data_IF_901611891619
#
_entry.id   IF_901611891619
#
_cell.length_a   1.000
_cell.length_b   1.000
_cell.length_c   1.000
_cell.angle_alpha   90.00
_cell.angle_beta   90.00
_cell.angle_gamma   90.00
#
_symmetry.space_group_name_H-M   'P 1'
#
loop_
_entity.id
_entity.type
_entity.pdbx_description
1 polymer ?
#
# COMPACT_ATOMS: atom_id res chain seq x y z
N UNK A 1 -44.60 50.53 -4.23
CA UNK A 1 -45.58 49.67 -3.80
C UNK A 1 -45.43 48.07 -4.38
N UNK A 2 -44.75 47.16 -3.71
CA UNK A 2 -44.74 46.35 -3.11
C UNK A 2 -45.74 45.03 -3.49
N UNK A 3 -45.69 44.29 -4.08
CA UNK A 3 -45.93 42.70 -3.88
C UNK A 3 -44.96 41.60 -3.82
N UNK A 4 -44.73 41.56 -2.37
CA UNK A 4 -43.31 40.58 -1.72
C UNK A 4 -44.12 38.96 -2.07
N UNK A 5 -43.77 38.07 -3.01
CA UNK A 5 -43.60 36.75 -3.01
C UNK A 5 -43.57 37.14 -1.45
N UNK A 6 -44.24 35.78 -1.08
CA UNK A 6 -44.59 35.70 0.73
C UNK A 6 -44.64 33.94 1.00
N UNK A 7 -43.13 33.93 1.86
CA UNK A 7 -41.97 32.70 2.07
C UNK A 7 -43.01 31.38 2.45
N UNK A 8 -44.23 31.94 2.90
CA UNK A 8 -45.67 30.73 3.57
C UNK A 8 -45.92 30.04 2.27
N UNK A 9 -45.84 30.27 1.62
CA UNK A 9 -46.55 29.32 0.46
C UNK A 9 -45.48 27.79 -0.18
N UNK A 10 -43.72 27.96 0.21
CA UNK A 10 -43.04 27.06 -0.41
C UNK A 10 -43.06 25.84 0.94
N UNK A 11 -43.42 26.13 2.06
CA UNK A 11 -43.34 24.93 3.02
C UNK A 11 -44.87 24.08 3.12
N UNK A 12 -45.65 24.07 2.04
CA UNK A 12 -46.53 23.41 2.10
C UNK A 12 -46.65 22.25 1.09
N UNK A 13 -45.86 21.63 -0.09
CA UNK A 13 -45.26 21.07 -1.00
C UNK A 13 -44.74 20.42 -1.09
N UNK A 14 -43.79 20.37 0.07
CA UNK A 14 -42.54 18.89 -0.20
C UNK A 14 -42.92 18.04 1.44
N UNK A 15 -44.21 17.47 1.58
CA UNK A 15 -44.68 16.43 2.38
C UNK A 15 -44.48 14.88 1.43
N UNK A 16 -43.75 14.77 1.01
CA UNK A 16 -43.17 12.61 0.60
C UNK A 16 -42.00 12.42 1.05
N UNK A 17 -42.91 11.85 2.56
CA UNK A 17 -42.19 10.73 3.66
C UNK A 17 -41.41 10.06 2.66
N UNK A 18 -39.95 9.54 2.43
CA UNK A 18 -39.31 8.84 2.04
C UNK A 18 -38.70 8.23 3.53
N UNK A 19 -39.47 6.68 3.56
CA UNK A 19 -39.02 5.90 4.71
C UNK A 19 -37.84 5.27 4.65
N UNK A 20 -37.02 5.39 5.68
CA UNK A 20 -35.55 4.74 6.05
C UNK A 20 -34.90 3.66 5.26
N UNK A 21 -34.32 4.43 4.31
CA UNK A 21 -32.71 3.32 4.47
C UNK A 21 -31.77 4.70 4.80
N UNK A 22 -31.76 4.22 6.29
CA UNK A 22 -30.44 4.82 7.42
C UNK A 22 -29.36 3.88 6.24
N UNK A 23 -28.78 4.05 5.26
CA UNK A 23 -27.80 3.68 4.88
C UNK A 23 -25.96 3.94 5.52
N UNK A 24 -25.60 3.00 6.05
CA UNK A 24 -24.45 3.68 7.17
C UNK A 24 -23.70 3.98 5.90
N UNK A 25 -23.56 5.12 6.07
CA UNK A 25 -22.36 5.81 5.30
C UNK A 25 -21.38 5.24 6.26
N UNK A 26 -19.99 4.72 5.47
CA UNK A 26 -19.06 4.32 6.66
C UNK A 26 -18.53 5.32 6.28
N UNK A 27 -17.98 6.58 6.79
CA UNK A 27 -17.70 7.71 6.89
C UNK A 27 -16.04 7.44 7.07
N UNK A 28 -15.05 7.02 6.08
CA UNK A 28 -14.07 7.38 5.96
C UNK A 28 -13.34 8.49 6.77
N UNK A 29 -12.17 8.16 7.43
CA UNK A 29 -11.50 9.32 7.86
C UNK A 29 -11.47 10.52 6.89
N UNK A 30 -11.53 11.66 7.33
CA UNK A 30 -11.10 13.34 6.16
C UNK A 30 -10.33 13.25 5.80
N UNK A 31 -10.04 14.19 4.46
CA UNK A 31 -8.81 14.80 4.16
C UNK A 31 -7.95 15.00 5.19
N UNK A 32 -6.71 14.29 5.55
CA UNK A 32 -6.36 15.65 6.76
C UNK A 32 -6.23 14.79 8.07
N UNK A 33 -7.20 14.26 8.72
CA UNK A 33 -7.44 13.42 9.93
C UNK A 33 -6.21 12.51 9.99
N UNK A 34 -5.12 12.62 10.54
CA UNK A 34 -4.15 12.01 11.22
C UNK A 34 -4.11 12.21 12.61
N UNK A 35 -5.35 12.57 13.17
CA UNK A 35 -5.30 12.70 14.52
C UNK A 35 -4.97 11.75 15.83
N UNK A 36 -4.32 11.93 16.37
CA UNK A 36 -4.11 10.77 17.84
C UNK A 36 -4.47 9.42 17.35
N UNK A 37 -4.26 8.61 16.78
CA UNK A 37 -4.22 7.39 16.35
C UNK A 37 -2.72 6.31 16.70
N UNK A 38 -3.24 5.38 17.84
CA UNK A 38 -2.18 4.52 18.57
C UNK A 38 -1.98 3.42 17.20
N UNK A 39 -1.05 3.73 16.73
CA UNK A 39 -0.29 3.30 15.37
C UNK A 39 0.17 1.68 15.96
N UNK A 40 -0.17 1.01 15.22
CA UNK A 40 0.55 -0.53 15.70
C UNK A 40 1.92 -0.65 14.67
N UNK A 41 1.99 0.73 13.57
CA UNK A 41 3.66 0.53 13.30
C UNK A 41 3.60 2.12 12.82
N UNK A 42 5.08 2.59 13.19
CA UNK A 42 5.22 3.64 12.16
C UNK A 42 7.08 2.88 12.09
N UNK A 43 6.65 3.75 10.62
CA UNK A 43 8.69 3.69 10.34
C UNK A 43 9.64 4.73 10.77
N UNK A 44 10.86 4.41 11.13
CA UNK A 44 11.67 5.12 11.58
C UNK A 44 13.03 5.09 10.72
N UNK A 45 12.98 5.82 9.73
CA UNK A 45 13.95 6.20 9.36
C UNK A 45 14.71 7.36 9.28
N UNK A 46 16.10 7.18 9.79
CA UNK A 46 16.57 8.08 10.56
C UNK A 46 17.29 9.46 9.36
N UNK A 47 17.75 10.89 9.68
CA UNK A 47 17.69 11.87 8.69
C UNK A 47 19.19 11.67 8.71
N UNK A 48 20.22 11.69 9.48
CA UNK A 48 21.61 11.29 9.62
C UNK A 48 22.26 10.10 9.32
N UNK A 49 21.52 8.95 8.58
CA UNK A 49 22.38 7.99 7.85
C UNK A 49 21.71 7.41 6.98
N UNK A 50 23.12 7.22 6.32
CA UNK A 50 22.67 6.67 4.98
C UNK A 50 23.40 5.18 4.76
N UNK A 51 22.39 4.03 4.10
CA UNK A 51 22.88 2.66 4.52
C UNK A 51 21.66 1.67 3.60
N UNK A 52 22.33 0.76 3.14
CA UNK A 52 21.35 -0.47 2.34
C UNK A 52 20.34 -0.49 3.05
N UNK A 53 20.30 -0.98 3.87
CA UNK A 53 19.70 -1.89 5.37
C UNK A 53 18.68 -0.52 5.76
N UNK A 54 17.54 -1.00 5.92
CA UNK A 54 16.18 -0.20 6.14
C UNK A 54 15.76 -0.66 7.47
N UNK A 55 16.58 -1.18 8.11
CA UNK A 55 16.41 -1.46 9.47
C UNK A 55 15.62 -3.08 10.13
N UNK A 56 15.82 -3.66 11.38
CA UNK A 56 15.06 -4.58 11.85
C UNK A 56 14.16 -5.69 11.23
N UNK A 57 12.70 -4.71 11.35
CA UNK A 57 11.44 -4.67 11.05
C UNK A 57 11.03 -4.96 9.60
N UNK A 58 12.17 -4.96 8.46
CA UNK A 58 12.00 -5.01 7.41
C UNK A 58 12.38 -5.88 6.25
N UNK A 59 12.12 -6.76 5.22
CA UNK A 59 12.97 -7.54 4.12
C UNK A 59 13.13 -6.85 2.89
N UNK A 60 13.76 -6.07 2.83
CA UNK A 60 14.13 -5.47 1.23
C UNK A 60 14.11 -6.83 -0.03
N UNK A 61 13.75 -6.73 -1.18
CA UNK A 61 13.34 -7.68 -2.00
C UNK A 61 13.68 -6.98 -3.32
N UNK A 62 14.66 -7.11 -3.97
CA UNK A 62 16.04 -7.27 -3.60
C UNK A 62 16.74 -7.01 -3.08
N UNK A 63 17.27 -6.89 -2.00
CA UNK A 63 18.20 -6.50 -1.06
C UNK A 63 18.84 -4.96 -1.45
N UNK A 64 19.61 -5.26 -2.48
CA UNK A 64 20.29 -4.39 -2.85
C UNK A 64 19.92 -2.88 -3.24
N UNK A 65 19.13 -3.35 -4.11
CA UNK A 65 18.03 -2.33 -5.14
C UNK A 65 17.37 -1.63 -3.85
N UNK A 66 17.54 -1.06 -2.36
CA UNK A 66 17.18 0.03 -1.59
C UNK A 66 18.07 0.51 -0.40
N UNK A 67 18.34 1.54 -0.12
CA UNK A 67 18.67 2.23 0.81
C UNK A 67 18.04 3.56 1.99
N UNK A 68 18.34 3.74 3.33
CA UNK A 68 18.15 4.58 3.58
C UNK A 68 18.50 5.79 3.77
N UNK A 69 18.20 6.79 3.17
CA UNK A 69 18.49 7.99 2.79
C UNK A 69 18.08 9.25 3.37
N UNK A 70 18.54 10.33 3.47
CA UNK A 70 17.61 11.71 4.04
C UNK A 70 16.61 11.44 4.42
N UNK A 71 16.44 10.51 5.98
CA UNK A 71 14.80 10.20 6.59
C UNK A 71 13.69 9.27 5.71
N UNK A 72 14.09 8.62 4.48
CA UNK A 72 13.52 7.96 3.51
C UNK A 72 13.98 6.58 3.28
N UNK A 73 13.28 5.51 2.78
CA UNK A 73 13.56 4.42 1.81
C UNK A 73 13.48 4.75 0.49
N UNK A 74 14.62 4.83 0.22
CA UNK A 74 15.09 4.78 -1.49
C UNK A 74 14.56 3.31 -2.05
N UNK A 75 14.12 3.02 -3.43
CA UNK A 75 14.29 2.05 -4.12
C UNK A 75 15.43 2.85 -5.82
N UNK A 76 16.41 2.28 -5.00
CA UNK A 76 17.87 3.11 -5.68
C UNK A 76 18.15 2.49 -7.34
N UNK A 77 17.43 1.66 -7.77
CA UNK A 77 17.42 0.51 -8.86
C UNK A 77 16.23 0.32 -8.86
N UNK A 78 15.67 0.10 -10.69
CA UNK A 78 14.71 0.19 -11.17
C UNK A 78 14.43 -1.20 -11.83
N UNK A 79 13.43 -2.16 -11.84
CA UNK A 79 12.87 -3.36 -12.78
C UNK A 79 11.83 -3.62 -11.83
N UNK A 80 11.16 -5.03 -12.08
CA UNK A 80 10.12 -5.61 -11.73
C UNK A 80 10.13 -6.35 -10.09
N UNK A 81 8.88 -6.03 -9.73
CA UNK A 81 8.40 -6.63 -8.78
C UNK A 81 9.44 -6.43 -7.33
N UNK A 82 9.95 -5.06 -7.31
CA UNK A 82 10.63 -4.39 -6.07
C UNK A 82 9.81 -3.82 -5.04
N UNK A 83 9.97 -4.52 -3.78
CA UNK A 83 9.12 -4.66 -2.77
C UNK A 83 10.00 -4.71 -1.47
N UNK A 84 9.70 -4.05 -0.35
CA UNK A 84 10.17 -4.32 0.87
C UNK A 84 9.12 -4.77 2.23
N UNK A 85 9.23 -6.22 2.24
CA UNK A 85 7.95 -6.93 3.18
C UNK A 85 8.40 -6.24 4.70
N UNK A 86 7.39 -6.08 5.62
CA UNK A 86 7.56 -5.66 6.82
C UNK A 86 7.02 -7.36 7.40
N UNK A 87 8.02 -7.55 8.61
CA UNK A 87 7.61 -9.19 9.48
C UNK A 87 7.42 -8.60 10.11
N UNK A 88 7.16 -7.73 11.15
CA UNK A 88 6.92 -7.59 12.46
C UNK A 88 5.34 -7.28 12.58
N UNK A 89 4.32 -7.09 11.83
CA UNK A 89 3.16 -6.54 11.47
C UNK A 89 2.33 -7.74 10.62
N UNK A 90 1.54 -8.35 10.40
CA UNK A 90 0.91 -9.10 9.74
C UNK A 90 -0.86 -9.08 9.72
N UNK A 91 -1.64 -8.65 8.55
CA UNK A 91 -3.39 -8.95 8.81
C UNK A 91 -4.11 -9.86 9.61
N UNK A 92 -4.42 -10.15 10.45
CA UNK A 92 -4.81 -11.10 10.96
C UNK A 92 -6.16 -11.79 10.01
N UNK A 93 -6.56 -13.19 10.41
CA UNK A 93 -7.92 -13.37 10.26
C UNK A 93 -9.12 -13.21 10.76
N UNK A 94 -8.77 -12.26 11.54
CA UNK A 94 -9.44 -11.68 12.45
C UNK A 94 -10.60 -10.47 11.92
N UNK A 95 -12.36 -10.47 12.19
CA UNK A 95 -12.95 -9.04 11.96
C UNK A 95 -12.32 -8.00 12.42
N UNK A 96 -12.05 -6.75 11.94
CA UNK A 96 -11.63 -5.31 12.18
C UNK A 96 -11.27 -4.60 11.18
N UNK A 97 -10.63 -3.49 11.49
CA UNK A 97 -10.65 -2.30 10.70
C UNK A 97 -8.65 -2.53 9.86
N UNK A 98 -9.01 -1.92 9.22
CA UNK A 98 -6.89 -1.84 8.53
C UNK A 98 -7.10 -0.43 8.30
N UNK A 99 -6.07 0.35 8.64
CA UNK A 99 -5.39 1.31 7.45
C UNK A 99 -3.79 1.54 7.82
N UNK A 100 -3.65 2.07 6.43
CA UNK A 100 -2.15 2.05 5.99
C UNK A 100 -2.19 3.17 5.15
N UNK A 101 -0.60 4.09 5.92
CA UNK A 101 -0.56 5.24 4.64
C UNK A 101 0.62 5.55 4.40
N UNK A 102 1.37 5.99 3.47
CA UNK A 102 2.69 6.14 3.44
C UNK A 102 3.17 7.62 1.98
N UNK A 103 3.88 8.35 2.80
CA UNK A 103 4.34 9.47 1.94
C UNK A 103 5.15 8.73 0.52
N UNK A 104 5.06 9.01 -0.40
CA UNK A 104 5.75 8.73 -1.91
C UNK A 104 6.09 9.69 -2.68
N UNK A 105 7.07 9.47 -3.51
CA UNK A 105 7.39 10.40 -4.82
C UNK A 105 8.72 9.81 -5.56
N UNK A 106 8.61 10.23 -6.44
CA UNK A 106 9.61 9.88 -7.61
C UNK A 106 11.32 10.43 -6.94
N UNK A 107 11.96 9.29 -7.21
CA UNK A 107 13.65 9.74 -6.44
C UNK A 107 14.03 10.57 -7.54
N UNK A 108 14.07 10.44 -9.10
CA UNK A 108 14.69 11.42 -9.78
C UNK A 108 14.26 12.24 -10.42
N UNK A 109 12.59 12.69 -10.80
CA UNK A 109 11.62 13.20 -11.48
C UNK A 109 11.82 12.92 -12.45
N UNK A 110 12.16 11.93 -13.17
CA UNK A 110 12.25 10.67 -14.66
C UNK A 110 10.60 10.71 -14.81
N UNK A 111 10.28 10.66 -16.48
CA UNK A 111 8.98 10.17 -16.39
C UNK A 111 8.80 8.18 -16.42
N UNK A 112 7.59 8.20 -15.46
CA UNK A 112 7.56 6.76 -15.64
C UNK A 112 6.78 6.51 -16.64
N UNK A 113 6.87 5.02 -17.19
CA UNK A 113 6.57 4.59 -18.52
C UNK A 113 6.15 3.20 -18.33
N UNK A 114 6.20 2.79 -17.62
CA UNK A 114 5.52 1.54 -16.82
C UNK A 114 5.44 0.94 -15.73
N UNK A 115 4.33 0.43 -15.09
CA UNK A 115 4.69 -0.17 -13.53
C UNK A 115 3.74 0.27 -12.25
N UNK A 116 3.81 0.34 -11.59
CA UNK A 116 3.42 0.72 -10.28
C UNK A 116 4.25 1.09 -8.79
N UNK A 117 3.94 1.95 -7.90
CA UNK A 117 4.01 2.24 -6.59
C UNK A 117 2.82 2.04 -5.70
N UNK A 118 3.36 1.46 -4.32
CA UNK A 118 2.77 1.49 -3.50
C UNK A 118 2.58 0.20 -2.78
N UNK A 119 1.42 -0.49 -1.97
CA UNK A 119 1.68 -0.99 -1.05
C UNK A 119 0.77 -2.76 -1.70
N UNK A 120 1.74 -3.79 -0.91
CA UNK A 120 1.12 -5.50 -1.23
C UNK A 120 0.43 -5.59 0.20
N UNK A 121 -0.64 -5.90 0.00
CA UNK A 121 -1.62 -6.49 1.25
C UNK A 121 -1.97 -7.89 1.02
N UNK A 122 -2.23 -8.43 2.22
CA UNK A 122 -2.69 -10.25 1.97
C UNK A 122 -1.21 -11.07 1.67
N UNK A 123 -0.29 -10.62 1.87
CA UNK A 123 0.55 -11.38 1.24
C UNK A 123 1.17 -12.66 1.94
N UNK A 124 1.01 -14.06 1.15
CA UNK A 124 0.87 -15.10 1.69
C UNK A 124 2.25 -16.11 0.57
N UNK A 125 2.55 -17.24 0.89
CA UNK A 125 2.78 -18.34 0.86
C UNK A 125 2.92 -19.41 1.31
N UNK A 126 2.62 -20.52 0.18
CA UNK A 126 2.15 -22.28 0.83
C UNK A 126 2.68 -22.80 1.99
N UNK A 127 3.75 -22.39 2.14
CA UNK A 127 4.72 -22.77 3.29
C UNK A 127 3.96 -22.20 4.41
N UNK A 128 3.37 -21.14 4.40
CA UNK A 128 3.36 -20.60 5.92
C UNK A 128 4.21 -20.14 6.99
N UNK A 129 5.48 -19.75 6.09
CA UNK A 129 6.43 -18.99 6.96
C UNK A 129 6.85 -17.92 6.67
N UNK A 130 6.92 -16.73 7.50
CA UNK A 130 7.18 -15.23 6.92
C UNK A 130 7.85 -15.16 6.21
N UNK A 131 9.25 -15.74 6.53
CA UNK A 131 9.98 -15.33 5.53
C UNK A 131 9.81 -16.19 4.07
N UNK A 132 9.23 -16.90 3.45
CA UNK A 132 9.44 -17.57 2.66
C UNK A 132 8.21 -16.67 1.65
N UNK A 133 7.13 -16.14 3.14
CA UNK A 133 6.50 -14.42 2.15
C UNK A 133 7.35 -13.29 2.00
N UNK A 134 8.10 -13.41 2.85
CA UNK A 134 8.95 -11.88 2.37
C UNK A 134 9.92 -12.36 1.05
N UNK A 135 10.11 -13.00 0.80
CA UNK A 135 10.79 -13.67 -0.41
C UNK A 135 9.89 -13.80 -1.70
N UNK A 136 8.86 -14.50 -1.55
CA UNK A 136 7.88 -15.42 -2.39
C UNK A 136 6.68 -15.40 -2.97
N UNK A 137 6.31 -14.23 -2.01
CA UNK A 137 4.85 -14.01 -1.49
C UNK A 137 4.02 -13.50 -2.39
N UNK A 138 2.89 -13.27 -2.44
CA UNK A 138 1.95 -13.37 -3.18
C UNK A 138 0.70 -12.44 -3.10
N UNK A 139 0.29 -11.84 -3.24
CA UNK A 139 -1.24 -10.34 -2.43
C UNK A 139 -1.34 -9.82 -3.11
N UNK A 140 -2.44 -8.69 -2.58
CA UNK A 140 -3.14 -7.66 -3.81
C UNK A 140 -2.19 -6.64 -3.43
N UNK A 141 -1.75 -6.26 -5.20
CA UNK A 141 -1.14 -5.06 -5.65
C UNK A 141 -2.58 -3.88 -4.89
N UNK A 142 -1.69 -2.75 -4.68
CA UNK A 142 -2.32 -1.36 -4.32
C UNK A 142 -1.84 -0.22 -4.36
N UNK A 143 -2.20 0.60 -5.81
CA UNK A 143 -1.27 1.92 -5.34
C UNK A 143 -1.49 2.63 -6.85
N UNK A 144 -0.03 3.42 -7.46
CA UNK A 144 -0.48 4.53 -8.43
C UNK A 144 0.14 3.53 -9.59
N UNK A 145 -0.75 3.14 -10.81
CA UNK A 145 0.38 2.82 -12.11
C UNK A 145 1.37 4.07 -12.46
N UNK A 146 2.16 4.09 -13.45
CA UNK A 146 2.89 4.48 -14.28
C UNK A 146 2.35 6.46 -14.69
N UNK A 147 1.06 5.71 -15.46
CA UNK A 147 0.25 6.80 -15.63
C UNK A 147 -0.86 7.47 -14.95
N UNK A 148 -0.33 7.35 -13.33
CA UNK A 148 -1.11 8.41 -12.36
C UNK A 148 -2.33 7.13 -12.22
N UNK A 149 -2.72 6.88 -13.08
CA UNK A 149 -3.92 6.16 -12.16
C UNK A 149 -4.12 5.17 -10.78
N UNK A 150 -5.03 5.13 -10.23
CA UNK A 150 -4.91 4.47 -8.89
C UNK A 150 -5.71 3.24 -9.27
N UNK A 151 -4.95 2.11 -8.37
CA UNK A 151 -5.90 0.58 -8.63
C UNK A 151 -5.45 -0.03 -7.39
N UNK A 152 -6.71 -1.31 -7.55
CA UNK A 152 -6.82 -2.31 -6.29
C UNK A 152 -6.99 -3.53 -6.95
N UNK A 153 -5.71 -3.87 -6.90
CA UNK A 153 -5.81 -5.52 -7.60
C UNK A 153 -5.64 -5.29 -9.33
N UNK A 154 -6.36 -4.75 -9.64
CA UNK A 154 -6.69 -4.74 -10.82
C UNK A 154 -6.49 -2.88 -11.67
N UNK A 155 -6.12 -2.74 -12.43
CA UNK A 155 -6.20 -1.22 -13.15
C UNK A 155 -7.52 -1.00 -14.20
N UNK A 156 -8.34 -0.48 -14.06
CA UNK A 156 -9.67 0.00 -14.37
C UNK A 156 -9.10 0.90 -15.60
N UNK A 157 -9.64 0.87 -16.44
CA UNK A 157 -9.67 2.26 -17.81
C UNK A 157 -9.67 3.63 -17.49
N UNK A 158 -11.35 4.12 -16.56
CA UNK A 158 -11.53 4.84 -16.17
C UNK A 158 -11.14 5.44 -15.07
N UNK A 159 -10.26 4.55 -14.15
CA UNK A 159 -9.76 4.73 -12.71
C UNK A 159 -9.10 6.55 -13.26
N UNK A 160 -9.37 7.36 -11.54
CA UNK A 160 -8.94 8.64 -11.73
C UNK A 160 -7.74 8.64 -11.77
N UNK A 161 -6.69 9.45 -12.04
CA UNK A 161 -5.37 9.97 -12.28
C UNK A 161 -5.22 11.23 -11.06
N UNK A 162 -3.76 10.70 -10.59
CA UNK A 162 -3.18 11.96 -9.62
C UNK A 162 -1.60 12.09 -10.48
N UNK A 163 -1.45 13.42 -10.40
CA UNK A 163 -0.25 13.70 -10.46
C UNK A 163 1.30 12.97 -10.16
N UNK A 164 1.67 11.91 -10.25
CA UNK A 164 2.48 10.66 -9.68
C UNK A 164 4.25 11.70 -9.38
N UNK A 165 4.06 12.60 -10.27
CA UNK A 165 5.19 13.19 -10.16
C UNK A 165 5.97 14.09 -8.94
N UNK A 166 4.44 14.59 -8.65
CA UNK A 166 4.46 15.41 -6.87
C UNK A 166 4.52 14.22 -6.13
N UNK A 167 4.95 14.86 -4.73
CA UNK A 167 4.92 13.86 -3.61
C UNK A 167 3.48 13.62 -3.02
N UNK A 168 2.87 12.62 -2.93
CA UNK A 168 1.65 12.02 -2.69
C UNK A 168 1.50 11.28 -1.38
N UNK A 169 0.76 11.53 -0.32
CA UNK A 169 0.32 10.69 0.98
C UNK A 169 -1.10 9.81 0.04
N UNK A 170 -0.20 8.29 0.03
CA UNK A 170 -1.17 7.07 -0.42
C UNK A 170 -1.89 6.74 0.90
N UNK A 171 -3.08 6.19 0.67
CA UNK A 171 -3.90 6.19 2.08
C UNK A 171 -4.76 4.99 1.66
N UNK A 172 -4.96 3.21 2.38
CA UNK A 172 -5.40 2.86 1.93
C UNK A 172 -6.26 2.53 3.32
N UNK A 173 -7.75 1.73 3.33
CA UNK A 173 -8.50 1.62 4.20
C UNK A 173 -9.47 0.31 4.31
N UNK A 174 -9.35 -0.40 5.03
CA UNK A 174 -10.67 -1.31 5.01
C UNK A 174 -11.37 -1.23 6.36
N UNK A 175 -12.74 -1.69 5.81
CA UNK A 175 -13.69 -1.79 6.93
C UNK A 175 -14.51 -3.23 6.44
N UNK A 176 -14.83 -4.01 7.53
CA UNK A 176 -15.77 -5.15 7.16
C UNK A 176 -17.06 -5.18 6.85
N UNK A 177 -17.61 -5.35 5.68
CA UNK A 177 -18.72 -5.55 4.62
C UNK A 177 -19.54 -6.51 4.89
N UNK A 178 -20.74 -6.77 4.33
CA UNK A 178 -21.23 -8.41 4.26
C UNK A 178 -20.83 -9.36 3.25
N UNK A 179 -20.20 -8.83 2.12
CA UNK A 179 -19.33 -9.49 1.14
C UNK A 179 -18.04 -9.75 1.57
N UNK A 180 -17.50 -9.26 2.50
CA UNK A 180 -16.11 -9.40 3.10
C UNK A 180 -15.33 -8.19 3.58
N UNK A 181 -14.76 -7.24 2.39
CA UNK A 181 -14.82 -6.04 3.20
C UNK A 181 -14.75 -5.06 2.33
N UNK A 182 -15.01 -3.96 2.27
CA UNK A 182 -14.65 -2.35 1.59
C UNK A 182 -13.67 -1.94 1.33
N UNK A 183 -13.01 -1.11 0.87
CA UNK A 183 -12.04 -1.23 0.79
C UNK A 183 -12.04 0.21 -0.11
N UNK A 184 -11.06 1.39 0.49
CA UNK A 184 -10.70 2.35 0.21
C UNK A 184 -9.14 3.04 -0.24
N UNK A 185 -8.86 3.46 -1.60
CA UNK A 185 -7.43 3.82 -1.77
C UNK A 185 -7.91 5.48 -2.16
N UNK A 186 -6.77 6.48 -1.12
CA UNK A 186 -7.34 7.75 -1.31
C UNK A 186 -5.50 7.82 -1.48
N UNK A 187 -4.89 8.95 -2.71
CA UNK A 187 -4.08 9.52 -3.15
C UNK A 187 -4.26 11.00 -2.81
N UNK A 188 -3.33 11.85 -1.70
CA UNK A 188 -3.33 13.18 -1.76
C UNK A 188 -2.25 14.08 -2.30
N UNK A 189 -1.90 14.67 -3.23
CA UNK A 189 -0.49 15.07 -3.62
C UNK A 189 -0.37 16.40 -2.23
N UNK A 190 0.43 15.97 -2.04
CA UNK A 190 1.06 17.19 -0.60
C UNK A 190 0.92 18.61 -1.07
N UNK A 191 1.74 18.64 -2.69
CA UNK A 191 1.94 20.42 -2.95
C UNK A 191 0.66 21.04 -3.07
N UNK A 192 -0.37 19.83 -4.19
CA UNK A 192 -1.42 20.66 -5.00
C UNK A 192 -2.77 20.32 -4.67
N UNK A 193 -3.05 20.18 -3.27
CA UNK A 193 -4.41 19.96 -2.56
C UNK A 193 -5.43 19.09 -3.29
N UNK A 194 -4.97 18.61 -4.39
CA UNK A 194 -5.84 16.82 -5.16
C UNK A 194 -5.91 15.90 -4.51
N UNK A 195 -7.38 15.49 -4.39
CA UNK A 195 -7.15 14.06 -3.72
C UNK A 195 -8.09 13.17 -4.59
N UNK A 196 -7.87 12.36 -4.68
CA UNK A 196 -8.53 11.38 -5.65
C UNK A 196 -8.42 10.13 -4.94
N UNK A 197 -9.43 9.09 -5.37
CA UNK A 197 -10.00 7.82 -4.10
C UNK A 197 -10.91 6.92 -5.28
N UNK A 198 -10.54 5.32 -4.68
CA UNK A 198 -11.49 4.75 -5.78
C UNK A 198 -11.76 3.85 -4.54
N UNK A 199 -12.97 2.91 -4.78
CA UNK A 199 -13.13 2.09 -3.70
C UNK A 199 -13.82 0.56 -4.49
N UNK A 200 -13.38 -0.32 -3.62
CA UNK A 200 -13.92 -2.03 -4.04
C UNK A 200 -14.34 -2.62 -2.97
N UNK A 201 -15.40 -3.83 -3.20
CA UNK A 201 -15.85 -4.98 -2.29
C UNK A 201 -14.73 -5.75 -2.48
N UNK A 202 -14.12 -6.58 -1.81
CA UNK A 202 -13.17 -7.99 -1.96
C UNK A 202 -13.36 -9.24 -0.69
N UNK A 203 -13.16 -9.95 -1.14
CA UNK A 203 -13.27 -10.91 -0.15
C UNK A 203 -11.97 -11.03 1.10
N UNK A 204 -12.49 -10.92 2.19
CA UNK A 204 -11.64 -11.35 3.31
C UNK A 204 -10.31 -11.66 3.39
N UNK A 205 -9.86 -13.07 2.76
CA UNK A 205 -9.08 -13.32 2.67
C UNK A 205 -7.82 -13.14 2.41
N UNK A 206 -8.46 -11.91 1.30
CA UNK A 206 -7.13 -10.80 0.14
C UNK A 206 -6.54 -10.10 1.15
N UNK A 207 -7.11 -10.01 2.50
CA UNK A 207 -6.32 -8.85 2.95
C UNK A 207 -5.19 -9.61 4.33
N UNK A 208 -5.65 -11.10 4.57
CA UNK A 208 -5.24 -11.46 5.37
C UNK A 208 -3.54 -12.19 5.04
N UNK A 209 -2.56 -11.48 5.99
CA UNK A 209 -1.25 -12.02 5.87
C UNK A 209 0.05 -10.55 5.70
N UNK A 210 1.06 -10.96 4.97
CA UNK A 210 1.63 -9.90 5.52
C UNK A 210 1.44 -8.83 4.98
N UNK A 211 2.24 -7.57 5.21
CA UNK A 211 2.21 -6.18 4.06
C UNK A 211 3.84 -5.96 3.28
N UNK A 212 3.99 -5.31 2.63
CA UNK A 212 4.93 -4.86 1.80
C UNK A 212 4.27 -2.99 0.90
N UNK A 213 6.07 -2.40 0.94
CA UNK A 213 5.68 -1.25 0.41
C UNK A 213 6.14 -2.30 -0.96
N UNK A 214 5.46 -1.93 -2.25
CA UNK A 214 6.03 -2.01 -3.69
C UNK A 214 6.17 -0.94 -4.68
N UNK A 215 6.98 -1.29 -5.48
CA UNK A 215 7.98 -0.07 -6.54
C UNK A 215 8.32 -0.71 -7.35
N UNK A 216 7.70 -1.08 -8.93
CA UNK A 216 7.58 -2.15 -9.91
C UNK A 216 8.22 -1.19 -11.22
N UNK A 217 9.14 -1.64 -11.99
CA UNK A 217 8.84 -1.46 -13.37
C UNK A 217 8.23 -2.71 -14.21
N UNK A 218 7.74 -3.80 -13.51
CA UNK A 218 6.72 -4.31 -14.28
C UNK A 218 5.36 -3.97 -14.77
N UNK A 219 5.02 -4.47 -15.65
CA UNK A 219 3.63 -4.90 -16.11
C UNK A 219 2.41 -5.01 -15.14
N UNK A 220 1.49 -4.32 -14.67
CA UNK A 220 0.74 -4.55 -13.71
C UNK A 220 -0.50 -5.76 -14.60
N UNK A 221 0.14 -6.50 -13.69
CA UNK A 221 -1.37 -7.95 -13.76
C UNK A 221 -2.42 -7.95 -12.46
N UNK A 222 -3.59 -8.55 -12.98
CA UNK A 222 -4.66 -8.82 -12.04
C UNK A 222 -3.94 -9.32 -10.77
N UNK A 223 -4.01 -8.88 -9.62
CA UNK A 223 -4.34 -9.35 -8.28
C UNK A 223 -4.93 -9.20 -7.11
N UNK A 224 -5.49 -10.20 -6.21
CA UNK A 224 -4.29 -11.24 -6.13
C UNK A 224 -4.72 -12.30 -6.79
N UNK A 225 -3.39 -13.29 -7.42
CA UNK A 225 -3.27 -14.28 -8.18
C UNK A 225 -2.81 -15.53 -7.23
N UNK A 226 -3.56 -16.56 -7.29
CA UNK A 226 -3.76 -18.27 -6.75
C UNK A 226 -1.90 -18.92 -7.39
N UNK A 227 -1.78 -19.25 -5.79
CA UNK A 227 -0.47 -19.58 -6.41
C UNK A 227 -0.41 -20.95 -6.94
N UNK A 228 -0.23 -21.07 -8.20
CA UNK A 228 -0.46 -22.53 -8.98
C UNK A 228 0.76 -23.36 -8.65
N UNK A 229 0.48 -24.63 -8.49
CA UNK A 229 0.95 -25.84 -8.33
C UNK A 229 2.66 -25.79 -8.08
N UNK A 230 2.95 -25.99 -7.84
CA UNK A 230 4.82 -25.53 -7.86
C UNK A 230 4.75 -26.99 -8.54
N UNK A 231 5.48 -26.69 -10.41
CA UNK A 231 5.93 -27.79 -10.75
C UNK A 231 7.34 -27.86 -11.10
N UNK A 232 8.10 -26.86 -10.83
CA UNK A 232 9.23 -26.26 -10.81
C UNK A 232 10.15 -24.91 -10.16
N UNK A 233 11.48 -24.69 -10.08
CA UNK A 233 11.71 -23.76 -9.60
C UNK A 233 11.94 -22.58 -10.74
N UNK A 234 11.46 -22.84 -11.55
CA UNK A 234 11.46 -21.46 -12.56
C UNK A 234 10.33 -20.47 -12.42
N UNK A 235 9.36 -20.08 -11.16
CA UNK A 235 9.06 -19.04 -10.76
C UNK A 235 9.79 -18.61 -10.69
N UNK A 236 11.03 -18.97 -9.83
CA UNK A 236 12.56 -18.01 -9.05
C UNK A 236 13.44 -17.74 -10.66
N UNK A 237 14.29 -16.07 -10.44
CA UNK A 237 13.81 -15.23 -9.78
C UNK A 237 12.34 -14.86 -10.29
N UNK A 238 11.36 -14.53 -8.99
CA UNK A 238 9.88 -13.90 -9.94
C UNK A 238 10.20 -12.55 -10.64
N UNK A 239 9.52 -12.06 -11.68
CA UNK A 239 9.86 -11.09 -12.60
C UNK A 239 10.87 -9.77 -11.94
N UNK A 240 11.82 -9.58 -11.87
CA UNK A 240 12.72 -8.81 -10.88
C UNK A 240 14.03 -8.71 -12.11
N UNK A 241 13.72 -8.74 -13.15
CA UNK A 241 14.38 -8.37 -13.92
C UNK A 241 14.87 -6.44 -13.77
N UNK A 242 15.52 -6.23 -13.88
CA UNK A 242 16.22 -4.27 -13.74
C UNK A 242 16.14 -4.18 -15.09
N UNK A 243 15.57 -2.86 -14.99
CA UNK A 243 14.95 -1.96 -16.00
C UNK A 243 13.92 -0.89 -15.60
N UNK A 244 13.93 -0.19 -16.73
CA UNK A 244 12.14 0.78 -16.80
C UNK A 244 13.00 1.69 -15.65
N UNK A 245 11.85 2.63 -15.80
CA UNK A 245 11.79 3.41 -15.08
C UNK A 245 11.15 4.45 -13.41
N UNK A 246 10.94 3.03 -13.02
CA UNK A 246 10.07 3.12 -11.64
C UNK A 246 11.04 2.97 -10.35
N UNK A 247 11.23 3.84 -9.88
CA UNK A 247 12.31 4.66 -8.45
C UNK A 247 11.52 5.32 -7.61
N UNK A 248 11.17 5.23 -6.72
CA UNK A 248 10.79 6.11 -5.80
C UNK A 248 11.14 5.99 -4.13
N UNK A 249 10.63 6.94 -3.80
CA UNK A 249 11.10 6.74 -2.20
C UNK A 249 9.82 6.62 -1.41
N UNK A 250 9.70 6.71 -0.08
CA UNK A 250 8.87 6.06 1.03
C UNK A 250 8.98 6.60 1.81
N UNK A 251 8.43 7.43 3.00
CA UNK A 251 8.42 8.08 3.89
C UNK A 251 7.38 7.88 5.25
N UNK A 252 7.34 8.08 6.12
CA UNK A 252 6.52 7.78 6.82
C UNK A 252 5.65 6.77 7.16
N UNK A 253 5.34 5.41 6.60
CA UNK A 253 4.72 4.39 6.67
C UNK A 253 4.40 4.16 8.26
N UNK A 254 2.26 4.22 7.61
CA UNK A 254 2.06 3.86 8.95
C UNK A 254 1.44 2.55 9.01
N UNK A 255 0.84 2.13 10.14
CA UNK A 255 -0.46 0.90 9.80
C UNK A 255 -1.32 1.17 11.27
N UNK A 256 -2.44 1.19 11.45
CA UNK A 256 -3.48 1.13 12.92
C UNK A 256 -4.58 0.31 12.44
N UNK A 257 -5.33 -0.01 13.22
CA UNK A 257 -6.35 -1.02 13.02
C UNK A 257 -6.24 -2.39 14.07
N UNK A 258 -7.62 -2.95 13.94
CA UNK A 258 -7.92 -3.91 14.67
C UNK A 258 -7.69 -5.28 14.32
N UNK A 259 -7.44 -5.16 13.06
CA UNK A 259 -6.96 -6.34 12.69
C UNK A 259 -5.75 -6.93 12.24
N UNK A 260 -4.29 -6.48 13.14
CA UNK A 260 -2.85 -6.24 13.33
C UNK A 260 -2.53 -6.91 14.05
N UNK A 261 -1.73 -8.35 13.72
CA UNK A 261 -1.25 -8.43 14.97
C UNK A 261 0.14 -8.33 15.04
N UNK A 262 0.97 -8.48 16.34
CA UNK A 262 2.08 -7.63 16.29
C UNK A 262 3.27 -9.28 16.47
N UNK A 263 4.42 -9.26 15.61
CA UNK A 263 5.47 -10.24 15.88
C UNK A 263 6.57 -9.23 15.56
N UNK A 264 6.71 -8.84 16.64
CA UNK A 264 8.26 -8.04 17.36
C UNK A 264 9.73 -8.82 17.13
N UNK A 265 9.56 -10.38 17.75
CA UNK A 265 10.06 -11.35 17.12
C UNK A 265 10.64 -11.60 16.22
N UNK A 266 10.04 -11.57 15.18
CA UNK A 266 10.25 -11.74 13.94
C UNK A 266 11.27 -10.60 13.19
N UNK A 267 11.68 -10.00 13.81
CA UNK A 267 12.97 -8.34 13.36
C UNK A 267 14.32 -9.18 13.74
N UNK A 268 14.63 -9.10 12.47
CA UNK A 268 15.68 -9.42 12.29
C UNK A 268 17.24 -8.55 12.08
N UNK A 269 18.66 -9.01 12.22
CA UNK A 269 19.68 -8.59 12.56
C UNK A 269 20.35 -8.21 13.39
N UNK A 270 21.92 -7.58 13.67
CA UNK A 270 22.30 -6.42 12.50
C UNK A 270 22.71 -6.90 11.55
N UNK A 271 23.21 -8.51 11.56
CA UNK A 271 23.73 -9.29 10.06
C UNK A 271 23.10 -9.87 9.92
N UNK A 272 22.60 -9.75 8.22
CA UNK A 272 21.94 -10.48 7.90
C UNK A 272 22.60 -12.00 6.83
N UNK A 273 23.57 -11.50 6.25
CA UNK A 273 24.36 -12.51 5.67
C UNK A 273 26.20 -12.30 6.51
N UNK A 274 26.54 -13.41 6.69
CA UNK A 274 28.15 -13.03 6.29
C UNK A 274 28.80 -14.17 5.38
N UNK A 275 29.06 -13.59 3.98
CA UNK A 275 30.31 -14.50 3.31
C UNK A 275 31.34 -14.35 3.58
N UNK A 276 32.25 -15.57 3.77
CA UNK A 276 33.54 -15.58 3.88
C UNK A 276 34.35 -16.96 3.24
N UNK A 277 35.24 -16.71 2.50
CA UNK A 277 35.94 -17.84 2.12
C UNK A 277 36.92 -17.78 2.54
N UNK A 278 36.88 -19.27 3.43
CA UNK A 278 38.58 -19.63 3.84
C UNK A 278 39.03 -19.77 2.71
N UNK A 279 40.64 -19.31 2.70
CA UNK A 279 41.62 -19.24 2.28
C UNK A 279 42.62 -20.64 2.32
N UNK A 280 42.38 -21.76 2.23
CA UNK A 280 43.12 -22.99 2.78
C UNK A 280 41.89 -23.77 3.56
N UNK A 281 41.47 -24.93 3.20
CA UNK A 281 41.03 -25.69 3.84
C UNK A 281 42.26 -26.43 4.74
#
# INVERSE_FOLDING_TARGET
>A
MKNRFDRRSFLKKAGCTALGASTLAWDWPAVGELHEEEFSFRSTWPHGLQRPWPGPAYWPNPLQDWRVHAGRLECISSGGDRNVALLTREVSGRSGNLKLSVRLGSLDGSAQERGFVGFRVGIKYPMQDYRATAIYGRGMNVGIHADGRLFIGTLEASAPKIDIKHEIRLQFYAHPSAKGYKVLLRAVSVNGGRSVEIDREIPAEWLIGGLALACSSAELEPTPVEFPMIKDFSFYPPNQHAGGTMKFWFRDWTISGSKIDVHDERAYGPILFTLYTVSRG
#
